data_IF_339707335574
#
_entry.id   IF_339707335574
#
_cell.length_a   1.000
_cell.length_b   1.000
_cell.length_c   1.000
_cell.angle_alpha   90.00
_cell.angle_beta   90.00
_cell.angle_gamma   90.00
#
_symmetry.space_group_name_H-M   'P 1'
#
loop_
_entity.id
_entity.type
_entity.pdbx_description
1 polymer ?
#
# COMPACT_ATOMS: atom_id res chain seq x y z
N UNK A 1 -5.40 6.04 -6.66
CA UNK A 1 -4.66 7.04 -7.18
C UNK A 1 -4.61 8.91 -6.40
N UNK A 2 -5.15 9.17 -5.96
CA UNK A 2 -5.73 10.56 -5.77
C UNK A 2 -5.15 11.08 -4.85
N UNK A 3 -4.37 10.48 -3.61
CA UNK A 3 -3.91 11.24 -2.57
C UNK A 3 -2.46 11.50 -2.80
N UNK A 4 -2.07 11.15 -3.40
CA UNK A 4 -0.36 11.27 -3.81
C UNK A 4 -0.62 12.72 -4.49
N UNK A 5 -1.05 13.30 -5.49
CA UNK A 5 -0.30 14.78 -5.52
C UNK A 5 -0.68 15.63 -4.21
N UNK A 6 -2.31 15.68 -3.67
CA UNK A 6 -2.38 16.15 -2.32
C UNK A 6 -1.50 16.52 -1.39
N UNK A 7 -0.75 15.89 -1.14
CA UNK A 7 -0.21 15.11 -0.08
C UNK A 7 1.23 15.56 -0.04
N UNK A 8 2.05 15.52 -1.56
CA UNK A 8 3.20 16.40 -2.10
C UNK A 8 3.27 17.41 -2.27
N UNK A 9 1.68 17.95 -2.47
CA UNK A 9 1.64 19.70 -2.28
C UNK A 9 1.85 20.41 -1.19
N UNK A 10 1.46 19.38 -0.26
CA UNK A 10 1.58 19.91 1.25
C UNK A 10 2.23 20.01 2.01
N UNK A 11 3.44 18.91 1.82
CA UNK A 11 4.42 18.65 2.66
C UNK A 11 5.74 18.96 2.39
N UNK A 12 5.72 19.12 1.07
CA UNK A 12 6.71 19.74 0.24
C UNK A 12 7.97 20.89 0.96
N UNK A 13 9.52 20.34 1.33
CA UNK A 13 9.98 19.77 0.13
C UNK A 13 10.23 18.23 0.74
N UNK A 14 9.45 17.68 1.98
CA UNK A 14 9.95 16.35 2.21
C UNK A 14 9.33 15.10 1.21
N UNK A 15 10.46 14.57 0.85
CA UNK A 15 9.92 13.50 0.04
C UNK A 15 8.86 12.61 0.57
N UNK A 16 8.01 12.18 -0.57
CA UNK A 16 6.85 11.57 -0.15
C UNK A 16 6.53 10.27 -1.00
N UNK A 17 6.35 8.81 -0.30
CA UNK A 17 6.22 7.61 -1.00
C UNK A 17 5.08 7.38 -1.09
N UNK A 18 4.23 6.65 -2.25
CA UNK A 18 3.49 6.71 -2.61
C UNK A 18 3.32 5.03 -2.19
N UNK A 19 2.16 4.25 -1.35
CA UNK A 19 1.63 3.17 -0.77
C UNK A 19 0.19 3.15 -1.09
N UNK A 20 -0.08 2.59 -2.08
CA UNK A 20 -1.73 1.92 -2.08
C UNK A 20 -1.92 0.82 -3.48
N UNK A 21 -2.16 0.00 -3.50
CA UNK A 21 -2.00 -0.87 -4.82
C UNK A 21 -0.99 -1.10 -5.77
N UNK A 22 0.11 -0.64 -5.99
CA UNK A 22 1.05 -0.97 -6.42
C UNK A 22 1.84 -2.18 -6.60
N UNK A 23 1.36 -2.91 -7.64
CA UNK A 23 1.68 -4.13 -7.89
C UNK A 23 2.88 -4.53 -9.32
N UNK A 24 2.55 -3.43 -9.97
CA UNK A 24 3.78 -3.65 -11.21
C UNK A 24 4.42 -1.72 -11.57
N UNK A 25 5.54 -2.10 -12.46
CA UNK A 25 5.83 -0.90 -13.08
C UNK A 25 4.89 0.07 -13.79
N UNK A 26 3.38 -0.11 -13.95
CA UNK A 26 3.04 0.82 -14.58
C UNK A 26 2.15 1.59 -13.32
N UNK A 27 1.76 1.03 -12.18
CA UNK A 27 1.47 1.82 -11.05
C UNK A 27 2.70 2.30 -10.05
N UNK A 28 4.15 1.92 -10.14
CA UNK A 28 5.12 2.67 -10.01
C UNK A 28 5.81 4.16 -11.17
N UNK A 29 5.21 3.76 -12.12
CA UNK A 29 5.28 5.04 -13.09
C UNK A 29 4.13 5.85 -12.67
N UNK A 30 2.96 5.57 -12.51
CA UNK A 30 1.85 6.69 -12.02
C UNK A 30 2.31 7.01 -10.94
N UNK A 31 2.42 6.54 -9.53
CA UNK A 31 2.56 7.21 -8.80
C UNK A 31 4.13 8.06 -8.77
N UNK A 32 5.01 8.25 -9.60
CA UNK A 32 6.47 9.16 -9.61
C UNK A 32 5.51 10.20 -10.89
N UNK A 33 4.78 9.39 -11.23
CA UNK A 33 4.06 11.16 -12.65
C UNK A 33 3.52 12.17 -11.39
N UNK A 34 2.98 11.42 -10.22
CA UNK A 34 1.99 12.41 -9.68
C UNK A 34 3.22 12.76 -8.01
N UNK A 35 4.19 13.07 -8.41
CA UNK A 35 5.33 13.59 -7.16
C UNK A 35 6.10 13.12 -6.68
N UNK A 36 5.33 11.38 -6.24
CA UNK A 36 5.80 10.50 -5.32
C UNK A 36 7.33 10.61 -5.66
N UNK A 37 8.28 10.37 -4.47
CA UNK A 37 10.00 9.87 -4.89
C UNK A 37 10.19 8.38 -5.30
N UNK A 38 9.34 7.10 -4.10
CA UNK A 38 9.17 6.30 -5.25
C UNK A 38 8.22 5.42 -4.52
N UNK A 39 7.75 4.44 -3.76
CA UNK A 39 6.28 3.56 -3.60
C UNK A 39 7.16 2.38 -2.83
N UNK A 40 5.82 2.21 -1.32
CA UNK A 40 6.13 1.07 -0.35
C UNK A 40 5.28 0.09 -0.82
N UNK A 41 5.81 -1.00 -1.15
CA UNK A 41 5.12 -2.43 -1.75
C UNK A 41 4.66 -3.31 -0.74
N UNK A 42 3.68 -3.60 -0.38
CA UNK A 42 3.54 -4.97 0.44
C UNK A 42 2.62 -5.95 -0.29
N UNK A 43 1.73 -5.89 -0.60
CA UNK A 43 0.97 -7.02 -0.83
C UNK A 43 1.65 -7.93 -1.61
N UNK A 44 2.39 -7.32 -3.23
CA UNK A 44 3.23 -7.83 -4.06
C UNK A 44 4.29 -8.50 -3.53
N UNK A 45 5.24 -8.27 -2.69
CA UNK A 45 6.07 -8.74 -1.65
C UNK A 45 6.02 -10.05 -0.87
N UNK A 46 4.77 -9.77 -0.29
CA UNK A 46 4.11 -11.18 0.75
C UNK A 46 3.88 -12.52 -0.24
N UNK A 47 3.77 -12.22 -2.21
CA UNK A 47 3.30 -13.19 -2.57
C UNK A 47 5.07 -13.71 -2.92
N UNK A 48 6.54 -13.03 -2.96
CA UNK A 48 7.26 -14.04 -2.95
C UNK A 48 7.71 -15.21 -2.01
N UNK A 49 8.58 -15.89 -2.70
CA UNK A 49 9.14 -17.13 -2.13
C UNK A 49 9.94 -16.93 -0.97
N UNK A 50 10.71 -15.82 -0.55
CA UNK A 50 11.39 -15.29 0.49
C UNK A 50 10.68 -14.74 2.03
N UNK A 51 9.38 -14.70 1.50
CA UNK A 51 8.08 -14.07 2.57
C UNK A 51 8.07 -14.85 3.35
N UNK A 52 8.38 -14.71 4.92
CA UNK A 52 8.26 -15.58 5.81
C UNK A 52 6.68 -15.78 6.21
N UNK A 53 5.64 -15.90 5.45
CA UNK A 53 4.19 -16.46 5.74
C UNK A 53 3.79 -17.57 5.45
N UNK A 54 2.46 -18.16 6.31
CA UNK A 54 1.99 -19.20 6.31
C UNK A 54 1.78 -19.81 4.31
N UNK A 55 1.93 -21.09 3.96
CA UNK A 55 2.01 -21.31 3.05
C UNK A 55 0.71 -20.83 2.03
N UNK A 56 -0.90 -21.59 3.23
CA UNK A 56 -1.75 -21.21 3.36
C UNK A 56 -2.05 -19.78 2.79
N UNK A 57 -1.28 -18.62 3.43
CA UNK A 57 -1.49 -17.42 2.93
C UNK A 57 -1.45 -16.80 2.05
N UNK A 58 -0.36 -17.19 1.40
CA UNK A 58 0.83 -17.14 0.17
C UNK A 58 -0.53 -17.54 -1.51
N UNK A 59 -0.71 -18.92 -0.98
CA UNK A 59 -1.64 -19.34 -1.54
C UNK A 59 -3.31 -18.32 -1.79
N UNK A 60 -3.53 -17.94 -0.96
CA UNK A 60 -4.80 -16.87 -0.91
C UNK A 60 -4.57 -15.34 -1.53
N UNK A 61 -3.32 -15.08 -1.18
CA UNK A 61 -2.85 -13.84 -2.32
C UNK A 61 -3.14 -13.81 -3.34
N UNK A 62 -2.71 -15.53 -3.85
CA UNK A 62 -2.23 -15.81 -4.93
C UNK A 62 -3.60 -16.01 -6.27
N UNK A 63 -4.43 -16.52 -5.40
CA UNK A 63 -5.79 -16.95 -5.76
C UNK A 63 -6.59 -15.79 -5.73
N UNK A 64 -6.08 -14.64 -4.91
CA UNK A 64 -7.36 -13.47 -5.15
C UNK A 64 -7.65 -12.94 -6.10
N UNK A 65 -8.58 -12.33 -6.11
CA UNK A 65 -9.35 -11.56 -7.18
C UNK A 65 -9.65 -9.88 -7.00
N UNK A 66 -9.85 -9.22 -7.72
CA UNK A 66 -9.70 -7.98 -7.19
C UNK A 66 -10.85 -7.36 -6.27
N UNK A 67 -11.70 -8.41 -6.22
CA UNK A 67 -13.06 -7.96 -5.28
C UNK A 67 -12.46 -9.20 -3.84
N UNK A 68 -11.71 -9.74 -3.89
CA UNK A 68 -11.15 -10.38 -2.45
C UNK A 68 -10.84 -9.46 -1.60
N UNK A 69 -10.64 -8.27 -1.34
CA UNK A 69 -10.17 -7.54 -0.44
C UNK A 69 -11.61 -6.98 0.41
N UNK A 70 -11.56 -7.06 1.51
CA UNK A 70 -13.16 -6.26 2.22
C UNK A 70 -11.93 -5.47 3.39
N UNK A 71 -12.98 -4.36 3.80
CA UNK A 71 -12.58 -3.56 4.96
C UNK A 71 -13.41 -3.79 5.90
N UNK A 72 -12.73 -4.27 7.02
CA UNK A 72 -13.12 -4.52 8.68
C UNK A 72 -12.99 -3.72 9.52
N UNK A 73 -13.53 -3.29 10.23
CA UNK A 73 -13.87 -1.75 11.33
C UNK A 73 -12.99 -2.81 12.53
N UNK A 74 -13.27 -3.99 12.87
CA UNK A 74 -12.59 -4.84 14.27
C UNK A 74 -11.05 -4.28 14.07
N UNK A 75 -10.79 -4.06 13.27
CA UNK A 75 -9.03 -3.60 13.52
C UNK A 75 -8.63 -1.99 13.17
N UNK A 76 -9.36 -1.57 12.60
CA UNK A 76 -9.48 0.12 12.11
C UNK A 76 -9.81 0.97 13.18
N UNK A 77 -10.73 0.35 14.13
CA UNK A 77 -10.86 1.35 15.52
C UNK A 77 -9.95 0.99 16.54
N UNK A 78 -8.64 0.63 16.34
CA UNK A 78 -7.23 0.22 17.18
C UNK A 78 -6.55 1.24 17.00
N UNK A 79 -6.41 2.32 15.46
CA UNK A 79 -5.56 3.09 15.30
C UNK A 79 -5.80 4.27 15.34
N UNK A 80 -7.44 4.90 14.83
CA UNK A 80 -8.31 5.77 15.85
C UNK A 80 -8.07 6.34 16.73
N UNK A 81 -7.52 5.63 18.10
CA UNK A 81 -7.97 5.52 19.26
C UNK A 81 -6.07 5.91 20.11
N UNK A 82 -5.40 5.81 19.36
CA UNK A 82 -3.80 6.34 19.42
C UNK A 82 -3.80 7.88 19.96
N UNK A 83 -4.00 8.88 21.02
CA UNK A 83 -3.48 9.92 21.09
C UNK A 83 -1.94 10.36 20.60
N UNK A 84 -2.09 11.04 19.47
CA UNK A 84 -0.93 11.62 19.43
C UNK A 84 -0.20 12.14 20.29
N UNK A 85 1.05 12.22 20.70
CA UNK A 85 1.38 13.02 21.84
C UNK A 85 1.97 14.57 21.09
#
# INVERSE_FOLDING_TARGET
MALIPAVVDQVAPVPVLAADGIADGRGLAAAMALGAAGAWIGTRFLASIEAPIHPRYRDRILTAKGDGHRIRDCFQRRLARRPTP
#
